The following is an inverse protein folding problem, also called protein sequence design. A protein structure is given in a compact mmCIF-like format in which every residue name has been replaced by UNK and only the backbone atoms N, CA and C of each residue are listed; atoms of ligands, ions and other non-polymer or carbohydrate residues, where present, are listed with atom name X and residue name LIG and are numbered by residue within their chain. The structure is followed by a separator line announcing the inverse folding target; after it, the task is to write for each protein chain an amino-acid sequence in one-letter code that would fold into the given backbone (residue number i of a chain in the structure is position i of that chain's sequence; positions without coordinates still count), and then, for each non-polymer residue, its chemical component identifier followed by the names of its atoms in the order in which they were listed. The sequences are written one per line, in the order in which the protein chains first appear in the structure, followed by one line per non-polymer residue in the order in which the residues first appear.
data_IF_713457589229
#
_entry.id   IF_713457589229
#
_cell.length_a   1.000
_cell.length_b   1.000
_cell.length_c   1.000
_cell.angle_alpha   90.00
_cell.angle_beta   90.00
_cell.angle_gamma   90.00
#
_symmetry.space_group_name_H-M   'P 1'
#
loop_
_entity.id
_entity.type
_entity.pdbx_description
1 polymer ?
#
# COMPACT_ATOMS: atom_id res chain seq x y z
N UNK A 1 11.89 -11.97 8.39
CA UNK A 1 11.81 -11.36 7.12
C UNK A 1 10.41 -11.15 6.65
N UNK A 2 10.64 -9.88 5.81
CA UNK A 2 9.34 -9.09 4.80
C UNK A 2 9.60 -9.45 3.79
N UNK A 3 8.54 -10.38 2.59
CA UNK A 3 9.12 -11.02 1.40
C UNK A 3 7.63 -10.47 0.61
N UNK A 4 7.81 -10.34 -0.95
CA UNK A 4 6.67 -9.85 -1.67
C UNK A 4 5.90 -10.71 -1.45
N UNK A 5 5.71 -11.23 -0.78
CA UNK A 5 4.28 -12.51 -0.56
C UNK A 5 3.24 -12.28 0.48
N UNK A 6 4.23 -11.41 1.43
CA UNK A 6 3.83 -10.85 2.43
C UNK A 6 2.72 -9.27 2.16
N UNK A 7 3.61 -9.39 1.16
CA UNK A 7 2.72 -7.88 0.62
C UNK A 7 1.48 -8.79 -0.64
N UNK A 8 1.79 -9.32 -1.15
CA UNK A 8 0.79 -10.28 -1.71
C UNK A 8 -0.73 -10.44 -0.94
N UNK A 9 -0.14 -10.90 0.12
CA UNK A 9 -1.13 -10.98 1.52
C UNK A 9 -1.57 -9.98 1.83
N UNK A 10 -0.96 -9.05 2.20
CA UNK A 10 -1.52 -7.45 2.39
C UNK A 10 -2.51 -7.19 1.52
N UNK A 11 -2.30 -6.55 0.30
CA UNK A 11 -2.96 -6.40 -0.68
C UNK A 11 -4.52 -6.90 -0.39
N UNK A 12 -4.39 -8.17 -0.63
CA UNK A 12 -5.79 -9.76 -0.89
C UNK A 12 -6.65 -9.29 0.51
N UNK A 13 -5.99 -8.80 1.32
CA UNK A 13 -6.96 -8.77 2.56
C UNK A 13 -7.24 -7.09 2.55
N UNK A 14 -6.89 -6.04 1.72
CA UNK A 14 -7.42 -4.80 1.90
C UNK A 14 -7.98 -4.73 1.14
N UNK A 15 -8.27 -5.82 -0.20
CA UNK A 15 -8.57 -6.11 -1.85
C UNK A 15 -10.37 -6.50 -1.19
N UNK A 16 -9.86 -8.04 -0.58
CA UNK A 16 -11.41 -8.51 0.02
C UNK A 16 -12.21 -7.66 0.96
N UNK A 17 -11.37 -7.34 1.86
CA UNK A 17 -12.32 -6.48 3.04
C UNK A 17 -12.89 -5.35 1.84
N UNK A 18 -12.43 -4.51 1.36
CA UNK A 18 -13.31 -3.36 0.54
C UNK A 18 -14.47 -3.49 -0.26
N UNK A 19 -13.85 -5.08 -1.05
CA UNK A 19 -14.75 -5.85 -2.61
C UNK A 19 -16.16 -5.49 -1.84
N UNK A 20 -16.83 -5.69 -1.23
CA UNK A 20 -17.73 -5.63 -0.57
C UNK A 20 -18.61 -3.64 -0.36
N UNK A 21 -17.84 -3.01 -0.75
CA UNK A 21 -17.95 -1.35 -0.32
C UNK A 21 -17.89 -1.08 -1.78
N UNK A 22 -17.90 -1.34 -2.46
CA UNK A 22 -17.58 -0.71 -4.11
C UNK A 22 -18.70 -0.20 -4.91
N UNK A 23 -20.48 -0.53 -4.21
CA UNK A 23 -20.66 0.17 -4.39
C UNK A 23 -21.55 1.18 -3.29
N UNK A 24 -21.06 1.40 -2.26
CA UNK A 24 -21.10 2.66 -1.24
C UNK A 24 -20.59 4.12 -1.87
N UNK A 25 -20.63 5.01 -1.32
CA UNK A 25 -20.13 6.52 -1.44
C UNK A 25 -18.77 6.83 -0.38
N UNK A 26 -17.77 6.31 -1.61
CA UNK A 26 -16.22 6.94 -0.97
C UNK A 26 -16.24 8.07 -0.74
N UNK A 27 -17.14 9.02 -1.29
CA UNK A 27 -16.99 10.47 -0.73
C UNK A 27 -16.83 11.14 0.24
N UNK A 28 -17.52 9.99 1.67
CA UNK A 28 -17.14 9.98 2.95
C UNK A 28 -15.55 10.00 3.41
N UNK A 29 -15.69 10.59 5.01
CA UNK A 29 -14.32 10.60 5.17
C UNK A 29 -13.70 9.60 5.86
N UNK A 30 -12.61 8.71 5.31
CA UNK A 30 -11.98 7.62 5.84
C UNK A 30 -11.46 7.43 7.28
N UNK A 31 -12.38 7.04 8.41
CA UNK A 31 -12.15 6.91 9.54
C UNK A 31 -11.84 8.12 10.27
N UNK A 32 -10.61 8.30 10.81
CA UNK A 32 -10.45 10.29 11.89
C UNK A 32 -9.58 10.72 10.83
N UNK A 33 -9.31 10.13 9.51
CA UNK A 33 -8.71 10.91 8.23
C UNK A 33 -9.33 12.43 8.10
N UNK A 34 -8.36 13.45 6.80
CA UNK A 34 -9.65 14.38 6.52
C UNK A 34 -9.23 14.11 4.88
N UNK A 35 -8.94 12.75 4.81
CA UNK A 35 -9.13 12.70 3.50
C UNK A 35 -10.58 11.67 3.30
N UNK A 36 -11.02 11.71 1.83
CA UNK A 36 -12.35 10.86 1.37
C UNK A 36 -11.83 9.02 1.15
N UNK A 37 -13.08 8.21 1.20
CA UNK A 37 -12.31 6.84 1.26
C UNK A 37 -11.43 6.88 0.08
N UNK A 38 -12.26 7.73 -0.84
CA UNK A 38 -11.56 7.89 -2.60
C UNK A 38 -10.06 7.96 -2.23
N UNK A 39 -10.32 9.08 -1.61
CA UNK A 39 -8.47 9.78 -1.93
C UNK A 39 -7.75 8.95 -1.01
N UNK A 40 -7.90 8.08 0.56
CA UNK A 40 -7.23 7.18 0.73
C UNK A 40 -6.66 5.81 0.15
N UNK A 41 -7.84 5.63 -0.72
CA UNK A 41 -7.80 4.23 -1.49
C UNK A 41 -6.66 4.41 -2.79
N UNK A 42 -6.82 5.72 -3.75
CA UNK A 42 -6.17 6.55 -4.65
C UNK A 42 -4.50 6.47 -3.74
N UNK A 43 -4.24 7.07 -2.89
CA UNK A 43 -3.24 7.40 -1.93
C UNK A 43 -2.84 6.33 -1.87
N UNK A 44 -3.34 4.81 -1.43
CA UNK A 44 -2.65 3.45 -1.35
C UNK A 44 -1.96 3.01 -2.67
N UNK A 45 -3.00 3.18 -3.74
CA UNK A 45 -2.01 2.45 -5.36
C UNK A 45 -1.24 3.45 -5.91
N UNK A 46 -0.80 5.29 -5.48
CA UNK A 46 -0.06 5.84 -5.47
C UNK A 46 1.39 5.42 -4.98
N UNK A 47 0.98 5.02 -3.82
CA UNK A 47 2.09 4.97 -2.85
C UNK A 47 2.87 3.93 -2.84
N UNK A 48 2.31 2.59 -3.68
CA UNK A 48 3.05 1.49 -4.07
C UNK A 48 3.44 1.44 -5.36
N UNK A 49 2.85 2.27 -6.09
CA UNK A 49 3.49 2.45 -7.53
C UNK A 49 4.72 3.45 -7.50
N UNK A 50 4.75 4.47 -6.51
CA UNK A 50 5.49 5.43 -5.86
C UNK A 50 7.11 4.38 -5.75
N UNK A 51 6.94 3.66 -4.44
CA UNK A 51 8.02 2.53 -4.14
C UNK A 51 8.56 1.34 -5.06
N UNK A 52 7.27 0.95 -5.86
CA UNK A 52 7.82 0.18 -7.09
C UNK A 52 8.70 1.29 -8.26
N UNK A 53 8.49 2.05 -8.05
CA UNK A 53 9.73 2.87 -9.21
C UNK A 53 11.04 3.31 -8.09
N UNK A 54 11.07 3.43 -7.41
CA UNK A 54 12.16 3.75 -6.03
C UNK A 54 13.41 2.36 -6.32
N UNK A 55 12.60 1.20 -6.06
CA UNK A 55 13.38 -0.27 -6.17
C UNK A 55 13.48 0.07 -7.33
N UNK A 56 12.85 -0.29 -8.73
CA UNK A 56 12.72 -0.83 -9.77
C UNK A 56 14.16 0.29 -10.38
N UNK A 57 14.55 1.42 -10.02
CA UNK A 57 15.34 2.16 -10.69
C UNK A 57 16.90 2.66 -9.43
N UNK A 58 16.92 1.95 -8.20
CA UNK A 58 17.63 2.30 -7.16
C UNK A 58 17.85 4.03 -6.91
N UNK A 59 16.78 4.41 -7.01
CA UNK A 59 16.32 5.74 -7.18
C UNK A 59 17.53 6.26 -5.65
N UNK A 60 18.44 6.72 -5.73
CA UNK A 60 19.47 7.04 -4.35
C UNK A 60 19.23 8.37 -3.83
N UNK A 61 18.56 9.08 -4.23
CA UNK A 61 18.88 10.37 -3.52
C UNK A 61 17.32 11.52 -2.64
N UNK A 62 16.52 11.26 -4.32
CA UNK A 62 15.33 11.78 -4.02
C UNK A 62 14.12 10.74 -4.95
N UNK A 63 12.71 10.77 -4.44
CA UNK A 63 11.96 10.64 -5.32
C UNK A 63 11.65 10.50 -6.62
N UNK A 64 11.50 9.23 -7.57
CA UNK A 64 11.23 9.64 -8.95
C UNK A 64 10.46 10.60 -9.33
N UNK A 65 10.43 11.27 -10.21
CA UNK A 65 9.71 12.07 -10.34
C UNK A 65 8.40 12.34 -11.03
N UNK A 66 7.32 10.96 -10.88
CA UNK A 66 6.12 10.88 -11.37
C UNK A 66 5.41 10.53 -9.91
N UNK A 67 4.00 10.98 -10.28
CA UNK A 67 2.74 10.52 -9.80
C UNK A 67 1.61 10.16 -10.86
N UNK A 68 1.28 8.78 -10.06
CA UNK A 68 -0.11 7.75 -10.84
C UNK A 68 -1.30 8.15 -9.58
N UNK A 69 -2.28 8.29 -9.97
CA UNK A 69 -3.85 8.76 -9.25
C UNK A 69 -4.76 7.23 -10.30
N UNK A 70 -5.78 6.88 -9.87
CA UNK A 70 -6.71 6.76 -10.23
C UNK A 70 -7.13 7.14 -11.48
N UNK A 71 -7.92 7.18 -12.20
CA UNK A 71 -9.10 7.20 -13.22
C UNK A 71 -10.19 8.36 -12.89
N UNK A 72 -9.77 9.61 -13.39
CA UNK A 72 -10.59 10.75 -12.75
C UNK A 72 -12.05 10.15 -12.59
N UNK A 73 -12.37 9.56 -13.25
CA UNK A 73 -13.94 9.50 -12.66
C UNK A 73 -14.16 8.24 -12.53
N UNK A 74 -13.38 7.41 -12.00
CA UNK A 74 -13.33 5.72 -11.82
C UNK A 74 -14.47 5.98 -10.57
N UNK A 75 -15.29 4.82 -10.73
CA UNK A 75 -16.24 4.21 -9.77
C UNK A 75 -15.32 3.60 -8.63
N UNK A 76 -15.48 3.44 -7.20
CA UNK A 76 -15.01 2.79 -6.30
C UNK A 76 -14.28 1.67 -6.64
N UNK A 77 -15.08 0.77 -7.48
CA UNK A 77 -14.60 -0.54 -8.29
C UNK A 77 -13.50 -0.32 -8.91
N UNK A 78 -13.49 0.88 -10.05
CA UNK A 78 -11.78 1.28 -10.96
C UNK A 78 -10.96 1.39 -9.59
N UNK A 79 -11.16 2.44 -8.77
CA UNK A 79 -10.19 2.41 -7.51
C UNK A 79 -9.44 1.43 -6.64
N UNK A 80 -10.30 1.09 -6.73
CA UNK A 80 -9.57 -0.29 -6.08
C UNK A 80 -8.73 -1.38 -6.63
N UNK A 81 -9.54 -1.72 -8.05
CA UNK A 81 -8.79 -2.08 -9.15
C UNK A 81 -7.27 -1.21 -8.88
N UNK A 82 -7.10 -0.36 -9.18
CA UNK A 82 -5.89 0.45 -9.29
C UNK A 82 -4.80 0.14 -8.26
N UNK A 83 -5.69 0.37 -6.42
CA UNK A 83 -4.80 -0.97 -5.34
C UNK A 83 -4.49 -1.93 -5.59
N UNK A 84 -5.08 -2.94 -6.21
CA UNK A 84 -4.68 -4.21 -6.06
C UNK A 84 -3.40 -4.43 -7.52
N UNK A 85 -3.94 -3.41 -8.70
CA UNK A 85 -2.73 -3.65 -9.45
C UNK A 85 -1.32 -3.02 -8.99
N UNK A 86 -1.62 -2.04 -8.45
CA UNK A 86 -0.56 -1.07 -8.07
C UNK A 86 0.74 -1.84 -7.19
N UNK A 87 -0.44 -2.38 -5.92
CA UNK A 87 0.29 -3.42 -4.74
C UNK A 87 1.04 -5.01 -5.90
N UNK A 88 0.36 -5.32 -6.55
CA UNK A 88 0.61 -6.49 -7.50
C UNK A 88 2.21 -6.22 -8.31
N UNK A 89 2.04 -4.93 -8.58
CA UNK A 89 3.46 -4.53 -9.47
C UNK A 89 4.65 -4.32 -8.33
N UNK A 90 4.40 -3.79 -7.16
CA UNK A 90 5.18 -3.09 -6.47
C UNK A 90 5.72 -4.87 -5.73
N UNK A 91 4.76 -5.82 -5.85
CA UNK A 91 5.22 -7.40 -4.94
C UNK A 91 6.39 -7.33 -6.03
N UNK A 92 5.67 -7.99 -7.48
CA UNK A 92 6.39 -8.09 -8.78
C UNK A 92 7.86 -7.47 -8.78
N UNK A 93 8.42 -5.78 -8.68
CA UNK A 93 9.50 -5.06 -8.31
C UNK A 93 10.33 -5.49 -7.23
N UNK A 94 9.42 -5.97 -5.92
CA UNK A 94 10.39 -6.46 -4.99
C UNK A 94 11.10 -7.67 -5.17
N UNK A 95 10.12 -9.06 -5.55
CA UNK A 95 10.96 -10.08 -6.10
C UNK A 95 11.97 -9.95 -7.25
N UNK A 96 11.67 -9.27 -8.23
CA UNK A 96 13.15 -9.46 -8.96
C UNK A 96 14.26 -8.18 -8.62
N UNK A 97 14.19 -7.42 -7.36
CA UNK A 97 14.88 -6.86 -6.92
C UNK A 97 16.30 -7.03 -6.24
N UNK A 98 17.31 -7.37 -6.03
CA UNK A 98 18.54 -7.62 -5.97
C UNK A 98 18.26 -7.18 -4.38
N UNK A 99 18.84 -8.03 -3.31
CA UNK A 99 18.53 -7.52 -1.58
C UNK A 99 19.51 -6.66 -1.14
N UNK A 100 20.82 -6.30 -2.17
CA UNK A 100 21.51 -5.49 -1.90
C UNK A 100 20.79 -3.63 -2.37
N UNK A 101 20.25 -3.97 -3.29
CA UNK A 101 19.66 -3.01 -3.77
C UNK A 101 18.96 -1.65 -2.38
N UNK A 102 19.60 -0.36 -2.17
CA UNK A 102 19.07 0.76 -1.91
C UNK A 102 18.55 1.79 -2.96
N UNK A 103 17.38 2.55 -1.89
CA UNK A 103 16.35 3.08 -2.52
C UNK A 103 16.13 4.45 -1.47
N UNK A 104 15.94 5.49 -1.92
CA UNK A 104 15.65 6.99 -0.89
C UNK A 104 14.32 6.63 -0.27
N UNK A 105 13.95 7.03 0.30
CA UNK A 105 12.81 7.26 1.09
C UNK A 105 13.17 8.86 2.09
N UNK A 106 12.43 9.72 2.46
CA UNK A 106 12.22 10.83 3.34
C UNK A 106 12.51 10.28 4.69
N UNK A 107 12.23 9.20 5.27
CA UNK A 107 12.66 8.71 6.47
C UNK A 107 13.66 7.99 6.47
N UNK A 108 14.51 7.77 5.20
CA UNK A 108 15.87 7.11 5.29
C UNK A 108 16.41 6.45 3.76
N UNK A 109 17.36 6.11 3.75
CA UNK A 109 17.66 4.86 2.49
C UNK A 109 17.10 3.28 2.89
N UNK A 110 16.21 2.81 2.35
CA UNK A 110 15.33 1.67 2.61
C UNK A 110 16.10 0.44 1.43
N UNK A 111 16.02 -0.54 1.70
CA UNK A 111 16.14 -2.01 1.14
C UNK A 111 14.63 -2.52 0.87
N UNK A 112 14.81 -3.65 -0.47
CA UNK A 112 13.56 -4.40 -0.56
C UNK A 112 12.78 -4.62 0.59
N UNK A 113 13.33 -5.50 1.18
CA UNK A 113 12.68 -5.63 2.86
C UNK A 113 12.10 -4.57 3.27
N UNK A 114 12.32 -3.69 3.58
CA UNK A 114 12.02 -2.02 4.21
C UNK A 114 10.71 -1.47 3.46
N UNK A 115 11.19 -1.65 2.18
CA UNK A 115 10.19 -0.99 1.33
C UNK A 115 8.98 -1.87 1.19
N UNK A 116 8.91 -3.25 1.43
CA UNK A 116 8.39 -4.02 1.58
C UNK A 116 7.08 -4.31 2.81
N UNK A 117 8.11 -4.14 3.83
CA UNK A 117 7.54 -3.63 5.63
C UNK A 117 6.26 -2.40 5.24
N UNK A 118 7.60 -1.43 4.83
CA UNK A 118 6.44 0.16 4.77
C UNK A 118 5.29 -0.12 3.77
N UNK A 119 4.82 -0.74 3.00
CA UNK A 119 4.23 -0.99 1.82
C UNK A 119 3.04 -1.90 2.67
N UNK A 120 3.39 -3.50 3.38
CA UNK A 120 2.39 -3.63 4.42
C UNK A 120 1.98 -3.26 5.34
N UNK A 121 2.24 -1.79 5.80
CA UNK A 121 1.89 -0.82 6.92
C UNK A 121 0.97 -0.12 6.22
N UNK A 122 1.80 0.47 5.32
CA UNK A 122 0.47 1.26 4.84
C UNK A 122 -0.74 1.04 3.96
N UNK A 123 -0.76 -0.39 3.70
CA UNK A 123 -2.07 -1.14 2.90
C UNK A 123 -3.03 -1.32 4.56
N UNK A 124 -2.30 -1.71 5.22
CA UNK A 124 -3.27 -2.52 6.31
C UNK A 124 -3.35 -1.31 7.53
N UNK A 125 -2.97 -0.44 7.72
CA UNK A 125 -3.30 1.57 8.55
C UNK A 125 -4.39 1.46 7.30
N UNK A 126 -4.21 1.93 6.59
CA UNK A 126 -5.30 3.05 5.83
C UNK A 126 -6.62 2.07 5.41
N UNK A 127 -6.45 0.19 4.95
CA UNK A 127 -7.49 -0.65 5.06
C UNK A 127 -8.40 -0.28 6.27
N UNK A 128 -7.51 -0.11 7.25
CA UNK A 128 -8.47 -0.17 8.61
C UNK A 128 -9.24 1.75 8.59
N UNK A 129 -8.87 2.74 8.19
CA UNK A 129 -9.10 3.87 8.11
C UNK A 129 -10.52 3.65 7.38
N UNK A 130 -10.48 3.22 5.79
CA UNK A 130 -11.38 3.01 5.31
C UNK A 130 -12.42 1.99 5.52
N UNK A 131 -12.56 1.22 5.98
CA UNK A 131 -13.27 -0.51 6.72
C UNK A 131 -13.71 0.55 7.90
N UNK A 132 -13.34 1.30 8.78
CA UNK A 132 -13.73 2.22 9.71
C UNK A 132 -14.80 2.71 9.20
N UNK A 133 -15.12 3.83 8.06
CA UNK A 133 -16.26 4.56 7.61
C UNK A 133 -16.91 3.47 6.73
N UNK A 134 -16.86 2.42 6.12
CA UNK A 134 -17.12 1.54 5.27
C UNK A 134 -18.14 0.55 6.11
N UNK A 135 -18.06 0.34 7.30
CA UNK A 135 -18.84 -0.14 8.05
C UNK A 135 -17.96 -2.11 8.02
N UNK A 136 -17.12 -2.32 7.55
CA UNK A 136 -16.56 -3.68 7.41
C UNK A 136 -15.19 -4.58 8.00
N UNK A 137 -15.38 -5.41 8.14
CA UNK A 137 -14.77 -5.78 8.89
C UNK A 137 -13.33 -6.17 8.47
N UNK A 138 -12.14 -5.71 9.15
CA UNK A 138 -10.86 -6.19 8.62
C UNK A 138 -10.30 -6.89 9.12
N UNK A 139 -9.48 -8.00 8.76
CA UNK A 139 -8.97 -9.21 9.62
C UNK A 139 -7.64 -9.46 8.99
N UNK A 140 -6.35 -8.25 9.54
CA UNK A 140 -5.10 -8.55 8.77
C UNK A 140 -4.70 -10.24 9.51
N UNK A 141 -3.58 -10.72 8.70
CA UNK A 141 -2.92 -11.69 9.78
C UNK A 141 -2.38 -11.37 10.46
N UNK A 142 -2.37 -11.63 11.82
CA UNK A 142 -1.59 -11.32 13.48
C UNK A 142 -0.35 -11.44 12.84
N UNK A 143 0.37 -12.90 12.22
CA UNK A 143 1.89 -13.11 12.05
C UNK A 143 2.58 -12.56 11.24
N UNK A 144 1.71 -11.51 10.36
CA UNK A 144 2.20 -10.68 9.25
C UNK A 144 2.59 -9.62 9.79
N UNK A 145 1.35 -9.20 10.62
CA UNK A 145 1.82 -7.98 11.75
C UNK A 145 2.24 -7.99 12.17
N UNK A 146 2.88 -8.63 13.53
CA UNK A 146 3.86 -8.77 13.96
C UNK A 146 5.39 -8.90 13.50
N UNK A 147 5.75 -9.08 12.34
CA UNK A 147 6.85 -9.37 11.31
C UNK A 147 7.17 -7.63 11.04
N UNK A 148 5.91 -6.93 10.68
CA UNK A 148 5.68 -6.25 10.25
C UNK A 148 6.06 -5.06 10.75
N UNK A 149 5.43 -4.97 12.30
CA UNK A 149 5.84 -4.10 12.82
C UNK A 149 7.32 -4.40 13.65
N UNK A 150 7.86 -5.14 14.11
CA UNK A 150 9.17 -5.64 14.57
C UNK A 150 9.88 -4.92 13.03
N UNK A 151 9.83 -5.30 11.87
CA UNK A 151 10.53 -4.69 10.84
C UNK A 151 10.62 -3.80 10.71
N UNK A 152 9.31 -2.30 11.08
CA UNK A 152 9.39 -1.14 10.78
C UNK A 152 9.52 -0.31 11.78
N UNK A 153 9.24 -0.58 12.99
CA UNK A 153 9.47 0.11 14.03
C UNK A 153 10.35 -0.93 15.43
N UNK A 154 11.75 -1.01 14.62
CA UNK A 154 12.34 -1.80 16.04
C UNK A 154 13.27 -1.72 17.44
N UNK A 155 11.88 -0.22 17.75
CA UNK A 155 12.08 0.50 19.22
C UNK A 155 10.89 0.56 19.37
#
# INVERSE_FOLDING_TARGET
MITADDLDTAVTCVVDALRPTVDQDWSALAGSLDWTCRTTAEHLGQAHLHWASQLAVAAPTKYVRWSATAQELAPPAGVLDFVEAAGRILALVVRATPPETRAYHPWGIGDPEGFTAMACVESLLHAHDLTTTLSEPLNPPADLCARVLARAFPH
#
